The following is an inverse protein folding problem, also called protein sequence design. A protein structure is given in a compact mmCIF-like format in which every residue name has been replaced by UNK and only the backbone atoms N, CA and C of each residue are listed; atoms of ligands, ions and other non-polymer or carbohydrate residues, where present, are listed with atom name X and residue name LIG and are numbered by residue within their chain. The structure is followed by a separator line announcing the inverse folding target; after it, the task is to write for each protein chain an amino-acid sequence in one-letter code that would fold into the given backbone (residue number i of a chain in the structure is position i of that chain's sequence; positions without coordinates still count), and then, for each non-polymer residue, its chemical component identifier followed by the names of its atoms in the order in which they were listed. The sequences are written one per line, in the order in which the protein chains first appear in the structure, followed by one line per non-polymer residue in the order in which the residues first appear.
data_IF_392425292870
#
_entry.id   IF_392425292870
#
_cell.length_a   1.000
_cell.length_b   1.000
_cell.length_c   1.000
_cell.angle_alpha   90.00
_cell.angle_beta   90.00
_cell.angle_gamma   90.00
#
_symmetry.space_group_name_H-M   'P 1'
#
loop_
_entity.id
_entity.type
_entity.pdbx_description
1 polymer ?
#
# COMPACT_ATOMS: atom_id res chain seq x y z
N UNK A 1 -25.57 4.40 -19.71
CA UNK A 1 -25.00 4.94 -20.53
C UNK A 1 -23.63 5.85 -20.10
N UNK A 2 -22.26 5.85 -19.74
CA UNK A 2 -21.64 6.73 -19.07
C UNK A 2 -20.85 7.60 -19.74
N UNK A 3 -20.93 8.46 -19.74
CA UNK A 3 -20.71 9.85 -20.44
C UNK A 3 -19.34 10.49 -19.65
N UNK A 4 -18.54 10.86 -20.32
CA UNK A 4 -17.22 11.28 -19.98
C UNK A 4 -16.70 12.26 -20.74
N UNK A 5 -15.90 13.53 -20.13
CA UNK A 5 -15.74 14.39 -20.82
C UNK A 5 -14.32 15.06 -20.03
N UNK A 6 -13.56 15.63 -20.89
CA UNK A 6 -11.99 16.55 -20.80
C UNK A 6 -12.74 17.59 -19.69
N UNK A 7 -11.44 17.88 -19.26
CA UNK A 7 -11.78 18.80 -18.13
C UNK A 7 -11.91 20.37 -18.98
N UNK A 8 -11.42 20.58 -19.73
CA UNK A 8 -11.88 21.97 -20.88
C UNK A 8 -13.11 21.45 -21.35
N UNK A 9 -13.61 20.29 -21.68
CA UNK A 9 -14.93 20.33 -22.22
C UNK A 9 -16.26 20.45 -21.01
N UNK A 10 -15.47 19.67 -19.58
CA UNK A 10 -16.08 20.09 -18.33
C UNK A 10 -16.50 21.23 -17.85
N UNK A 11 -15.62 22.52 -18.29
CA UNK A 11 -15.38 24.06 -18.00
C UNK A 11 -16.49 24.82 -18.63
N UNK A 12 -16.70 24.09 -20.13
CA UNK A 12 -17.53 24.73 -20.98
C UNK A 12 -18.80 24.20 -20.90
N UNK A 13 -19.21 23.10 -20.06
CA UNK A 13 -20.24 22.38 -19.67
C UNK A 13 -20.86 22.74 -18.59
N UNK A 14 -20.06 23.70 -18.14
CA UNK A 14 -20.54 23.85 -16.50
C UNK A 14 -20.22 22.90 -15.35
N UNK A 15 -19.54 22.05 -15.88
CA UNK A 15 -19.66 20.33 -14.83
C UNK A 15 -18.82 21.05 -13.44
N UNK A 16 -17.75 21.91 -14.26
CA UNK A 16 -16.61 22.05 -12.92
C UNK A 16 -16.58 23.81 -12.35
N UNK A 17 -15.58 24.45 -11.76
CA UNK A 17 -15.95 25.77 -11.60
C UNK A 17 -14.86 26.54 -12.47
N UNK A 18 -13.48 25.84 -12.61
CA UNK A 18 -12.03 26.39 -13.16
C UNK A 18 -10.94 25.27 -13.24
N UNK A 19 -10.15 25.45 -14.24
CA UNK A 19 -9.35 24.56 -14.62
C UNK A 19 -7.70 25.40 -13.71
N UNK A 20 -6.87 24.73 -12.96
CA UNK A 20 -5.76 24.99 -12.98
C UNK A 20 -4.78 24.12 -12.15
N UNK A 21 -3.18 24.21 -11.73
CA UNK A 21 -2.36 23.29 -11.25
C UNK A 21 -2.51 23.75 -9.69
N UNK A 22 -1.98 22.46 -9.08
CA UNK A 22 -2.22 22.94 -7.43
C UNK A 22 -1.17 24.05 -6.88
N UNK A 23 -0.45 24.34 -7.53
CA UNK A 23 1.04 25.40 -6.65
C UNK A 23 0.38 26.70 -6.94
N UNK A 24 -0.27 27.27 -7.94
CA UNK A 24 -0.72 28.24 -8.54
C UNK A 24 -2.09 28.30 -7.75
N UNK A 25 -3.03 27.06 -7.81
CA UNK A 25 -4.10 27.60 -7.37
C UNK A 25 -4.20 27.76 -5.59
N UNK A 26 -3.17 26.84 -4.95
CA UNK A 26 -2.95 27.52 -3.70
C UNK A 26 -2.18 29.06 -3.17
N UNK A 27 -1.25 29.12 -4.26
CA UNK A 27 -0.48 30.53 -3.69
C UNK A 27 -1.70 31.51 -4.57
N UNK A 28 -2.78 31.09 -5.22
CA UNK A 28 -3.75 32.23 -5.38
C UNK A 28 -4.09 32.68 -4.32
N UNK A 29 -4.57 31.35 -3.68
CA UNK A 29 -5.67 31.46 -2.72
C UNK A 29 -5.25 31.75 -1.37
N UNK A 30 -4.14 31.39 -1.14
CA UNK A 30 -3.78 31.89 0.56
C UNK A 30 -2.57 32.49 0.21
N UNK A 31 -1.52 32.75 -0.53
CA UNK A 31 -0.48 33.65 -0.79
C UNK A 31 0.67 33.51 -1.39
N UNK A 32 1.66 33.89 -1.81
CA UNK A 32 3.13 33.75 -1.72
C UNK A 32 3.94 32.41 -0.82
N UNK A 33 3.42 32.90 0.52
CA UNK A 33 4.06 32.27 1.42
C UNK A 33 3.68 30.64 2.02
N UNK A 34 2.60 30.44 1.09
CA UNK A 34 1.92 29.03 0.90
C UNK A 34 3.03 27.95 1.00
N UNK A 35 2.89 27.07 1.63
CA UNK A 35 4.18 25.34 1.43
C UNK A 35 2.70 24.42 1.25
N UNK A 36 3.39 23.74 0.12
CA UNK A 36 2.88 22.32 -0.07
C UNK A 36 3.52 21.17 0.61
N UNK A 37 2.87 20.36 1.50
CA UNK A 37 3.06 19.47 2.74
C UNK A 37 2.54 18.24 2.06
N UNK A 38 3.62 17.14 1.60
CA UNK A 38 2.99 15.24 1.32
C UNK A 38 2.63 15.02 2.66
N UNK A 39 1.72 14.44 3.27
CA UNK A 39 0.94 13.78 4.38
C UNK A 39 0.84 12.86 3.66
N UNK A 40 1.62 12.27 4.30
CA UNK A 40 2.07 10.41 4.54
C UNK A 40 1.64 9.64 5.57
N UNK A 41 0.85 8.33 5.34
CA UNK A 41 0.73 7.54 6.60
C UNK A 41 1.87 7.08 7.39
N UNK A 42 2.17 7.20 8.82
CA UNK A 42 2.98 7.13 9.12
C UNK A 42 3.38 5.81 8.84
N UNK A 43 4.61 5.80 8.48
CA UNK A 43 5.00 4.11 8.40
C UNK A 43 5.95 3.58 9.58
N UNK A 44 5.64 2.85 10.56
CA UNK A 44 6.16 2.47 11.45
C UNK A 44 7.31 2.01 11.40
N UNK A 45 7.87 1.46 11.83
CA UNK A 45 9.46 0.10 11.92
C UNK A 45 9.04 -0.91 11.24
N UNK A 46 7.69 -1.58 11.77
CA UNK A 46 7.81 -2.89 11.48
C UNK A 46 6.56 -2.78 9.85
N UNK A 47 6.51 -1.82 9.36
CA UNK A 47 5.86 -1.43 8.16
C UNK A 47 6.76 -1.36 6.91
N UNK A 48 8.01 -1.55 7.37
CA UNK A 48 9.44 -1.47 6.30
C UNK A 48 9.55 -3.07 6.22
N UNK A 49 8.72 -4.11 7.50
CA UNK A 49 9.29 -5.72 7.34
C UNK A 49 7.98 -6.24 6.78
N UNK A 50 6.79 -5.21 6.16
CA UNK A 50 5.86 -6.02 5.00
C UNK A 50 4.67 -6.70 6.12
N UNK A 51 5.19 -6.79 7.55
CA UNK A 51 3.91 -7.69 8.50
C UNK A 51 2.54 -7.23 8.59
N UNK A 52 2.47 -5.95 8.56
CA UNK A 52 1.43 -5.43 9.19
C UNK A 52 0.73 -3.97 7.15
N UNK A 53 1.62 -4.58 6.53
CA UNK A 53 0.84 -3.98 5.39
C UNK A 53 0.30 -4.61 4.41
N UNK A 54 -1.12 -4.76 4.61
CA UNK A 54 -2.23 -4.48 3.03
C UNK A 54 -1.46 -4.97 2.02
N UNK A 55 -1.04 -6.37 2.09
CA UNK A 55 -1.30 -7.16 1.11
C UNK A 55 -2.17 -8.68 1.58
N UNK A 56 -3.24 -8.34 1.03
CA UNK A 56 -4.21 -9.22 0.26
C UNK A 56 -4.15 -10.71 0.19
N UNK A 57 -3.34 -11.29 0.91
CA UNK A 57 -3.06 -12.69 0.48
C UNK A 57 -2.52 -13.12 1.32
N UNK A 58 -1.52 -12.82 2.55
CA UNK A 58 -0.92 -13.76 3.91
C UNK A 58 -1.09 -12.97 5.24
N UNK A 59 -2.25 -13.94 6.35
CA UNK A 59 -2.71 -13.71 7.51
C UNK A 59 -1.47 -14.14 8.30
N UNK A 60 -0.78 -13.16 9.39
CA UNK A 60 0.19 -13.39 10.76
C UNK A 60 -0.39 -15.06 10.72
N UNK A 61 -1.54 -15.69 10.85
CA UNK A 61 -1.85 -16.85 11.17
C UNK A 61 -1.56 -17.73 10.19
N UNK A 62 -1.14 -17.65 8.91
CA UNK A 62 -0.86 -18.37 7.72
C UNK A 62 0.51 -18.79 7.67
N UNK A 63 1.28 -17.37 8.14
CA UNK A 63 2.86 -17.68 8.29
C UNK A 63 3.05 -18.43 9.45
N UNK A 64 2.56 -18.48 10.03
CA UNK A 64 2.94 -19.24 11.25
C UNK A 64 2.17 -21.40 11.79
N UNK A 65 1.12 -21.36 10.66
CA UNK A 65 1.26 -22.19 10.41
C UNK A 65 1.99 -23.22 9.31
N UNK A 66 2.46 -22.22 8.52
CA UNK A 66 3.61 -22.87 7.34
C UNK A 66 5.13 -23.06 7.81
N UNK A 67 4.95 -21.78 9.36
CA UNK A 67 6.28 -22.30 9.91
C UNK A 67 6.47 -23.28 10.52
N UNK A 68 5.02 -23.73 11.49
CA UNK A 68 4.82 -24.88 12.25
C UNK A 68 4.75 -26.07 11.62
N UNK A 69 4.03 -26.38 10.23
CA UNK A 69 4.48 -27.67 9.36
C UNK A 69 5.90 -27.95 8.92
N UNK A 70 6.83 -26.18 8.97
CA UNK A 70 7.73 -26.97 7.89
C UNK A 70 9.00 -27.10 9.03
N UNK A 71 8.55 -26.50 10.64
CA UNK A 71 9.64 -27.58 11.42
C UNK A 71 8.81 -28.96 12.06
N UNK A 72 7.82 -29.55 11.51
CA UNK A 72 7.36 -30.70 12.01
C UNK A 72 8.16 -31.59 10.61
N UNK A 73 7.73 -31.11 9.78
CA UNK A 73 8.38 -31.79 8.33
C UNK A 73 9.72 -31.64 8.34
N UNK A 74 10.66 -30.88 9.28
CA UNK A 74 12.20 -30.94 9.40
C UNK A 74 12.99 -31.98 10.25
N UNK A 75 11.65 -31.97 11.42
CA UNK A 75 11.65 -32.88 12.78
C UNK A 75 11.65 -34.53 12.10
N UNK A 76 10.52 -34.77 11.43
CA UNK A 76 9.78 -35.94 10.43
C UNK A 76 11.24 -36.59 9.92
N UNK A 77 11.71 -35.60 8.69
CA UNK A 77 12.93 -35.91 7.77
C UNK A 77 14.47 -36.11 9.06
N UNK A 78 14.32 -35.53 9.66
CA UNK A 78 15.96 -36.12 10.93
C UNK A 78 15.22 -37.45 11.87
N UNK A 79 14.25 -37.05 12.23
CA UNK A 79 13.55 -38.84 12.56
C UNK A 79 14.27 -39.88 11.62
N UNK A 80 13.59 -39.55 10.13
CA UNK A 80 13.99 -40.67 9.41
C UNK A 80 15.26 -41.10 8.45
N UNK A 81 16.23 -39.86 9.00
CA UNK A 81 17.59 -39.99 9.15
C UNK A 81 18.10 -40.61 9.75
N UNK A 82 17.95 -40.45 11.25
CA UNK A 82 18.36 -41.07 11.81
C UNK A 82 18.65 -42.65 12.49
N UNK A 83 17.69 -42.93 11.82
CA UNK A 83 17.25 -45.05 10.97
C UNK A 83 18.46 -45.38 10.48
N UNK A 84 19.16 -44.42 9.96
CA UNK A 84 20.47 -44.50 8.50
C UNK A 84 21.40 -44.55 9.48
N UNK A 85 21.35 -43.76 10.40
CA UNK A 85 23.21 -43.25 11.16
C UNK A 85 23.56 -42.31 10.66
N UNK A 86 22.80 -41.10 9.80
CA UNK A 86 23.11 -39.95 9.71
C UNK A 86 22.51 -38.92 10.34
#
# INVERSE_FOLDING_TARGET
TGLFWTGKRGLELGLVDALGDMRTVLKTRFGPKTQLRLVSAPRGFLGRFGLFGSNKGFSAPDIAAAAASSVIDAAEERALWARFGL
#
